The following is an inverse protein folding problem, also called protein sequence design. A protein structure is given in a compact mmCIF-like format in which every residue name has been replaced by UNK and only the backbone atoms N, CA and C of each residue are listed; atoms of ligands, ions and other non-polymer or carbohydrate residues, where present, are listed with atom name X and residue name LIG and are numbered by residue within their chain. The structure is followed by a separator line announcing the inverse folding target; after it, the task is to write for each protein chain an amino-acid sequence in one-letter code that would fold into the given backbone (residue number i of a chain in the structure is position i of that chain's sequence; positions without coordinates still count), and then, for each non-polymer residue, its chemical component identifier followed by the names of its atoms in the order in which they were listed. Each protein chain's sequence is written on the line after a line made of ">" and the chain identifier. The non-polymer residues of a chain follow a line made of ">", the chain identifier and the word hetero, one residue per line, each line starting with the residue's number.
data_IF_528006220595
#
_entry.id   IF_528006220595
#
_cell.length_a   1.000
_cell.length_b   1.000
_cell.length_c   1.000
_cell.angle_alpha   90.00
_cell.angle_beta   90.00
_cell.angle_gamma   90.00
#
_symmetry.space_group_name_H-M   'P 1'
#
loop_
_entity.id
_entity.type
_entity.pdbx_description
1 polymer ?
#
# COMPACT_ATOMS: atom_id res chain seq x y z
N UNK A 1 -28.42 15.89 18.49
CA UNK A 1 -26.67 16.26 18.42
C UNK A 1 -26.78 16.80 17.22
N UNK A 2 -26.89 17.74 17.09
CA UNK A 2 -26.59 18.09 15.42
C UNK A 2 -25.42 18.90 15.17
N UNK A 3 -24.24 18.94 14.40
CA UNK A 3 -23.47 19.23 14.27
C UNK A 3 -23.57 20.87 14.01
N UNK A 4 -23.29 21.66 15.11
CA UNK A 4 -23.25 22.98 14.23
C UNK A 4 -22.04 23.37 13.50
N UNK A 5 -22.59 23.64 12.10
CA UNK A 5 -21.47 23.88 10.86
C UNK A 5 -20.55 25.47 11.54
N UNK A 6 -19.39 25.43 11.99
CA UNK A 6 -18.75 26.92 12.48
C UNK A 6 -18.48 27.62 11.17
N UNK A 7 -19.55 28.26 11.18
CA UNK A 7 -19.25 29.69 10.06
C UNK A 7 -17.87 30.27 10.50
N UNK A 8 -17.38 30.30 9.68
CA UNK A 8 -15.46 30.63 9.53
C UNK A 8 -16.44 32.43 9.70
N UNK A 9 -16.53 33.04 10.43
CA UNK A 9 -16.38 34.38 10.32
C UNK A 9 -15.08 34.83 9.67
N UNK A 10 -14.97 35.55 8.24
CA UNK A 10 -13.97 36.30 7.82
C UNK A 10 -13.87 37.60 8.73
N UNK A 11 -12.48 37.14 9.29
CA UNK A 11 -11.95 38.24 10.18
C UNK A 11 -11.72 39.75 9.43
N UNK A 12 -11.89 40.89 9.89
CA UNK A 12 -11.98 42.15 9.22
C UNK A 12 -10.75 42.54 8.65
N UNK A 13 -10.41 43.26 7.90
CA UNK A 13 -9.37 43.43 6.74
C UNK A 13 -8.44 44.09 7.85
N UNK A 14 -6.93 44.27 7.88
CA UNK A 14 -6.02 44.81 7.87
C UNK A 14 -6.18 46.56 8.16
N UNK A 15 -5.99 46.53 9.41
CA UNK A 15 -6.23 47.64 10.32
C UNK A 15 -5.62 48.92 8.94
N UNK A 16 -6.09 49.96 8.37
CA UNK A 16 -5.17 50.91 8.04
C UNK A 16 -4.34 52.03 8.69
N UNK A 17 -2.97 52.55 8.51
CA UNK A 17 -2.26 52.89 9.55
C UNK A 17 -3.02 54.38 9.56
N UNK A 18 -3.18 55.08 10.81
CA UNK A 18 -3.43 56.50 11.18
C UNK A 18 -3.09 57.45 10.08
N UNK A 19 -3.82 58.37 10.19
CA UNK A 19 -3.65 59.70 8.74
C UNK A 19 -3.54 58.91 7.53
N UNK A 20 -4.14 57.53 7.26
CA UNK A 20 -3.89 57.46 5.56
C UNK A 20 -4.68 58.10 4.52
N UNK A 21 -5.84 58.89 5.04
CA UNK A 21 -6.55 59.16 4.38
C UNK A 21 -5.90 60.70 3.98
N UNK A 22 -4.64 61.63 4.42
CA UNK A 22 -4.17 62.68 4.08
C UNK A 22 -3.79 62.33 2.97
N UNK A 23 -4.03 63.74 1.74
CA UNK A 23 -2.95 63.30 0.59
C UNK A 23 -1.58 63.27 0.55
N UNK A 24 -1.22 63.80 1.65
CA UNK A 24 0.20 63.94 1.44
C UNK A 24 0.76 62.81 2.81
N UNK A 25 -0.03 61.97 3.07
CA UNK A 25 0.63 60.99 3.54
C UNK A 25 1.39 59.85 2.73
N UNK A 26 2.24 59.00 3.43
CA UNK A 26 3.11 58.51 2.64
C UNK A 26 2.47 56.56 2.32
N UNK A 27 1.13 56.83 3.29
CA UNK A 27 0.28 55.29 3.26
C UNK A 27 -1.02 56.22 2.36
N UNK A 28 -1.36 57.22 1.87
CA UNK A 28 -2.73 57.60 0.70
C UNK A 28 -2.85 56.71 0.12
N UNK A 29 -1.86 56.35 -0.85
CA UNK A 29 -2.03 55.14 -2.30
C UNK A 29 -2.33 53.98 -1.69
N UNK A 30 -2.01 53.64 -0.62
CA UNK A 30 -2.17 52.13 0.03
C UNK A 30 -3.89 52.51 0.40
N UNK A 31 -4.00 53.62 1.07
CA UNK A 31 -5.33 54.09 1.51
C UNK A 31 -6.33 53.96 0.40
N UNK A 32 -6.40 54.87 -0.83
CA UNK A 32 -7.13 54.79 -2.49
C UNK A 32 -7.59 53.80 -2.71
N UNK A 33 -6.03 52.47 -2.17
CA UNK A 33 -6.48 51.20 -3.16
C UNK A 33 -7.08 50.55 -2.48
N UNK A 34 -7.19 50.46 -1.44
CA UNK A 34 -8.04 49.83 0.02
C UNK A 34 -9.74 50.16 -0.40
N UNK A 35 -9.62 51.63 -0.31
CA UNK A 35 -11.52 51.92 -0.65
C UNK A 35 -11.51 51.76 -1.80
N UNK A 36 -10.85 51.61 -3.06
CA UNK A 36 -11.44 51.31 -4.39
C UNK A 36 -11.42 49.60 -4.20
N UNK A 37 -11.30 48.89 -3.60
CA UNK A 37 -10.93 47.08 -3.30
C UNK A 37 -12.46 46.79 -2.57
N UNK A 38 -12.65 48.04 -1.88
CA UNK A 38 -13.66 47.58 -0.85
C UNK A 38 -15.12 47.94 -1.74
N UNK A 39 -15.11 49.05 -2.88
CA UNK A 39 -16.06 49.21 -3.59
C UNK A 39 -16.25 48.38 -4.63
N UNK A 40 -15.33 47.78 -5.40
CA UNK A 40 -15.26 46.29 -5.82
C UNK A 40 -15.84 45.08 -5.57
N UNK A 41 -15.39 44.45 -4.46
CA UNK A 41 -16.02 43.73 -3.66
C UNK A 41 -17.63 44.21 -3.03
N UNK A 42 -18.14 45.35 -2.72
CA UNK A 42 -19.80 45.62 -2.83
C UNK A 42 -20.36 45.75 -3.93
N UNK A 43 -19.74 46.11 -4.98
CA UNK A 43 -20.00 46.15 -6.51
C UNK A 43 -20.59 44.55 -6.99
N UNK A 44 -19.00 43.44 -6.50
CA UNK A 44 -19.39 42.19 -7.05
C UNK A 44 -20.22 41.24 -6.45
N UNK A 45 -20.80 40.60 -7.27
CA UNK A 45 -21.92 39.91 -7.09
C UNK A 45 -21.58 38.88 -6.55
N UNK A 46 -21.78 38.47 -4.50
CA UNK A 46 -20.98 37.47 -4.10
C UNK A 46 -21.34 35.77 -4.29
N UNK A 47 -22.11 35.67 -5.51
CA UNK A 47 -23.26 34.24 -5.86
C UNK A 47 -22.74 33.80 -7.52
N UNK A 48 -21.28 34.55 -7.91
CA UNK A 48 -20.92 34.93 -9.37
C UNK A 48 -20.52 32.79 -9.21
N UNK A 49 -21.40 31.78 -9.43
CA UNK A 49 -20.62 30.99 -9.47
C UNK A 49 -20.41 30.65 -11.19
N UNK A 50 -19.09 30.87 -11.25
CA UNK A 50 -18.31 30.62 -12.72
C UNK A 50 -18.59 29.54 -12.89
N UNK A 51 -19.17 28.62 -13.53
CA UNK A 51 -19.02 27.39 -13.77
C UNK A 51 -17.31 27.09 -14.52
N UNK A 52 -16.75 26.93 -13.63
CA UNK A 52 -15.25 26.56 -14.51
C UNK A 52 -15.47 25.15 -15.32
N UNK A 53 -15.24 24.83 -17.01
CA UNK A 53 -15.93 23.36 -16.87
C UNK A 53 -14.70 22.87 -16.25
N UNK A 54 -15.23 22.07 -14.82
CA UNK A 54 -14.09 20.82 -14.67
C UNK A 54 -14.34 20.07 -16.20
N UNK A 55 -13.19 20.67 -16.88
CA UNK A 55 -12.46 19.23 -17.51
C UNK A 55 -12.01 18.24 -16.00
N UNK A 56 -13.10 17.28 -16.25
CA UNK A 56 -12.52 16.13 -16.15
C UNK A 56 -11.51 15.60 -16.23
N UNK A 57 -10.43 16.10 -15.55
CA UNK A 57 -9.20 14.97 -15.62
C UNK A 57 -9.31 13.67 -14.75
N UNK A 58 -9.84 13.50 -15.91
CA UNK A 58 -9.62 11.45 -15.70
C UNK A 58 -7.96 11.69 -15.20
N UNK A 59 -7.91 11.23 -14.04
CA UNK A 59 -6.62 11.03 -13.69
C UNK A 59 -6.23 9.47 -14.44
N UNK A 60 -5.37 10.47 -15.60
CA UNK A 60 -4.90 9.57 -16.38
C UNK A 60 -3.47 9.18 -15.23
N UNK A 61 -3.38 9.33 -14.13
CA UNK A 61 -2.16 8.70 -13.40
C UNK A 61 -3.08 7.46 -12.08
N UNK A 62 -3.11 6.39 -13.13
CA UNK A 62 -3.83 5.10 -12.74
C UNK A 62 -3.02 4.10 -13.68
N UNK A 63 -2.55 4.44 -15.16
CA UNK A 63 -2.57 3.56 -15.92
C UNK A 63 -1.77 2.70 -15.97
N UNK A 64 -1.57 2.59 -15.19
CA UNK A 64 -0.41 0.75 -14.76
C UNK A 64 -2.08 0.01 -14.32
N UNK A 65 -3.02 -0.53 -14.59
CA UNK A 65 -3.81 -2.04 -13.67
C UNK A 65 -4.14 -1.55 -12.50
N UNK A 66 -5.00 -0.96 -12.03
CA UNK A 66 -5.71 -2.32 -11.35
C UNK A 66 -5.85 -3.48 -11.84
N UNK A 67 -4.65 -4.26 -11.62
CA UNK A 67 -4.22 -5.66 -12.04
C UNK A 67 -5.72 -6.40 -12.03
N UNK A 68 -6.70 -6.76 -12.28
CA UNK A 68 -7.33 -7.79 -11.76
C UNK A 68 -6.71 -9.21 -11.97
N UNK A 69 -6.70 -9.84 -10.73
CA UNK A 69 -6.02 -10.84 -10.72
C UNK A 69 -6.30 -12.32 -11.55
N UNK A 70 -5.52 -11.77 -12.59
CA UNK A 70 -5.43 -12.50 -14.30
C UNK A 70 -5.94 -14.32 -14.01
N UNK A 71 -6.69 -14.73 -14.69
CA UNK A 71 -7.52 -15.89 -14.80
C UNK A 71 -6.80 -16.76 -15.19
N UNK A 72 -6.39 -18.23 -14.60
CA UNK A 72 -4.76 -19.11 -14.73
C UNK A 72 -5.30 -19.87 -15.92
N UNK A 73 -6.93 -20.04 -15.94
CA UNK A 73 -7.79 -21.23 -16.69
C UNK A 73 -7.86 -22.41 -15.80
N UNK A 74 -9.02 -23.22 -15.85
CA UNK A 74 -9.50 -24.16 -14.80
C UNK A 74 -9.08 -25.00 -14.68
N UNK A 75 -7.58 -25.46 -15.66
CA UNK A 75 -6.88 -26.11 -15.42
C UNK A 75 -5.59 -26.32 -14.50
N UNK A 76 -5.74 -25.07 -14.72
CA UNK A 76 -4.42 -24.55 -13.24
C UNK A 76 -5.21 -24.26 -11.77
N UNK A 77 -6.65 -24.11 -11.99
CA UNK A 77 -7.44 -23.57 -10.36
C UNK A 77 -6.55 -24.38 -9.18
N UNK A 78 -6.32 -24.11 -8.35
CA UNK A 78 -6.40 -24.57 -7.17
C UNK A 78 -7.21 -25.65 -6.51
N UNK A 79 -7.27 -26.47 -6.53
CA UNK A 79 -8.37 -27.47 -5.63
C UNK A 79 -8.43 -26.99 -4.68
N UNK A 80 -9.83 -27.16 -3.24
CA UNK A 80 -10.48 -26.81 -2.59
C UNK A 80 -9.50 -27.39 -1.59
N UNK A 81 -9.31 -28.72 -1.39
CA UNK A 81 -8.67 -29.34 -0.92
C UNK A 81 -6.95 -29.12 -0.75
N UNK A 82 -6.06 -28.81 -1.91
CA UNK A 82 -5.21 -27.97 -1.52
C UNK A 82 -5.31 -27.32 -0.74
N UNK A 83 -6.13 -26.22 -0.73
CA UNK A 83 -6.28 -24.62 -0.25
C UNK A 83 -6.69 -24.83 1.47
N UNK A 84 -7.35 -25.85 1.42
CA UNK A 84 -7.71 -26.37 2.97
C UNK A 84 -6.50 -27.18 3.62
N UNK A 85 -5.57 -28.12 3.50
CA UNK A 85 -4.73 -29.03 3.87
C UNK A 85 -3.88 -27.60 4.38
N UNK A 86 -3.14 -26.70 3.42
CA UNK A 86 -2.08 -25.44 3.25
C UNK A 86 -2.14 -24.92 4.40
N UNK A 87 -3.54 -24.33 4.41
CA UNK A 87 -3.82 -23.00 5.23
C UNK A 87 -4.31 -23.78 6.53
N UNK A 88 -4.32 -24.87 7.14
CA UNK A 88 -4.47 -25.40 8.37
C UNK A 88 -2.79 -25.50 8.78
N UNK A 89 -2.00 -26.32 7.82
CA UNK A 89 -0.27 -26.41 8.23
C UNK A 89 0.13 -25.00 8.39
N UNK A 90 -0.28 -23.96 8.06
CA UNK A 90 -0.02 -22.79 7.65
C UNK A 90 -0.21 -22.25 9.13
N UNK A 91 -1.05 -22.20 9.82
CA UNK A 91 -1.89 -22.11 10.77
C UNK A 91 -1.14 -22.68 11.90
N UNK A 92 -0.55 -23.74 11.78
CA UNK A 92 0.23 -24.86 13.08
C UNK A 92 1.48 -24.07 13.07
N UNK A 93 2.35 -24.08 12.01
CA UNK A 93 3.52 -23.74 11.67
C UNK A 93 3.98 -22.55 12.14
N UNK A 94 2.46 -21.82 12.04
CA UNK A 94 2.36 -19.79 12.53
C UNK A 94 2.56 -19.70 13.94
N UNK A 95 2.05 -20.75 14.50
CA UNK A 95 1.54 -21.03 15.99
C UNK A 95 2.93 -21.19 16.58
N UNK A 96 3.42 -22.55 16.15
CA UNK A 96 4.59 -22.74 16.48
C UNK A 96 6.13 -21.93 16.58
N UNK A 97 5.73 -21.20 15.68
CA UNK A 97 6.95 -20.05 15.05
C UNK A 97 6.66 -18.85 16.54
N UNK A 98 5.57 -18.59 17.05
CA UNK A 98 4.60 -17.35 17.43
C UNK A 98 5.39 -17.92 19.03
N UNK A 99 5.44 -19.24 19.47
CA UNK A 99 6.28 -20.17 20.50
C UNK A 99 7.47 -19.90 20.69
N UNK A 100 8.44 -20.14 19.19
CA UNK A 100 9.69 -19.84 19.61
C UNK A 100 10.04 -18.78 19.52
N UNK A 101 9.24 -17.44 18.96
CA UNK A 101 9.98 -15.83 18.97
C UNK A 101 9.44 -15.19 20.71
N UNK A 102 9.18 -15.66 21.23
CA UNK A 102 9.11 -15.30 23.22
C UNK A 102 10.52 -15.68 23.12
N UNK A 103 11.17 -16.44 23.33
CA UNK A 103 12.45 -16.97 23.27
C UNK A 103 13.65 -16.50 22.54
N UNK A 104 13.47 -16.01 21.94
CA UNK A 104 15.11 -15.17 21.02
C UNK A 104 15.03 -14.07 21.28
N UNK A 105 16.22 -13.77 21.49
CA UNK A 105 17.09 -12.19 21.87
C UNK A 105 16.72 -11.45 20.52
N UNK A 106 16.07 -10.25 20.28
CA UNK A 106 16.00 -9.78 19.37
C UNK A 106 17.55 -9.08 18.95
N UNK A 107 17.96 -9.34 17.22
CA UNK A 107 18.98 -8.92 17.12
C UNK A 107 18.57 -7.78 16.29
N UNK A 108 19.92 -6.87 16.54
CA UNK A 108 19.61 -5.37 16.68
C UNK A 108 20.19 -5.01 14.77
N UNK A 109 20.92 -5.44 14.20
CA UNK A 109 21.40 -5.59 12.92
C UNK A 109 20.53 -5.97 11.98
N UNK A 110 20.04 -4.74 11.25
CA UNK A 110 18.95 -5.22 9.73
C UNK A 110 20.00 -5.64 8.66
N UNK A 111 20.61 -5.95 7.86
CA UNK A 111 20.81 -6.29 6.89
C UNK A 111 20.15 -5.33 5.85
N UNK A 112 22.03 -4.75 4.56
CA UNK A 112 21.55 -3.69 3.95
C UNK A 112 20.48 -4.45 2.56
N UNK A 113 20.06 -3.48 2.05
CA UNK A 113 19.41 -3.90 0.86
C UNK A 113 20.26 -4.82 -0.10
N UNK A 114 21.44 -4.88 -0.54
CA UNK A 114 22.30 -5.16 -1.17
C UNK A 114 22.55 -6.68 -0.42
N UNK A 115 22.74 -6.67 0.60
CA UNK A 115 23.08 -8.37 1.74
C UNK A 115 21.48 -8.70 1.12
N UNK A 116 20.28 -8.28 1.59
CA UNK A 116 19.30 -8.95 1.58
C UNK A 116 19.17 -9.77 0.12
N UNK A 117 19.36 -8.99 -1.36
CA UNK A 117 18.84 -9.67 -2.41
C UNK A 117 19.93 -10.60 -2.43
N UNK A 118 21.03 -10.76 -1.55
CA UNK A 118 21.74 -11.81 -1.83
C UNK A 118 21.34 -12.97 -0.92
N UNK A 119 21.19 -12.44 0.28
CA UNK A 119 20.47 -13.67 1.18
C UNK A 119 18.96 -14.33 0.34
N UNK A 120 18.23 -14.24 -0.14
CA UNK A 120 16.97 -14.92 -1.22
C UNK A 120 17.60 -15.97 -2.13
N UNK A 121 19.08 -15.76 -2.08
CA UNK A 121 19.53 -16.66 -3.33
C UNK A 121 19.97 -17.69 -2.13
N UNK A 122 19.90 -18.11 -0.97
CA UNK A 122 20.55 -19.08 -0.11
C UNK A 122 18.77 -19.59 0.73
N UNK A 123 19.00 -20.46 0.98
CA UNK A 123 18.47 -21.09 2.28
C UNK A 123 17.76 -20.91 3.14
N UNK A 124 16.54 -20.50 3.86
CA UNK A 124 16.21 -19.40 4.98
C UNK A 124 16.46 -20.02 6.11
N UNK A 125 17.21 -19.04 6.54
CA UNK A 125 17.47 -19.80 8.17
C UNK A 125 15.51 -18.95 9.42
N UNK A 126 15.30 -19.88 9.78
CA UNK A 126 14.19 -19.08 10.63
C UNK A 126 14.42 -18.50 11.55
N UNK A 127 15.73 -18.46 12.34
CA UNK A 127 15.99 -18.23 13.48
C UNK A 127 16.76 -16.76 13.44
N UNK A 128 17.30 -16.63 11.91
CA UNK A 128 17.73 -15.46 11.66
C UNK A 128 16.71 -14.30 11.51
N UNK A 129 15.47 -15.01 10.81
CA UNK A 129 14.51 -14.00 10.73
C UNK A 129 13.39 -13.64 11.94
N UNK A 130 13.34 -14.87 13.32
CA UNK A 130 13.06 -14.35 14.41
C UNK A 130 13.36 -13.11 15.17
N UNK A 131 14.74 -13.44 14.99
CA UNK A 131 15.51 -12.04 15.49
C UNK A 131 14.83 -10.41 15.14
N UNK A 132 14.38 -10.40 13.81
CA UNK A 132 13.93 -9.04 13.57
C UNK A 132 12.21 -8.17 14.51
N UNK A 133 12.24 -7.29 14.34
CA UNK A 133 10.87 -6.58 14.25
C UNK A 133 9.88 -6.23 13.49
N UNK A 134 8.97 -6.03 13.83
CA UNK A 134 7.61 -5.71 12.42
C UNK A 134 8.11 -4.88 11.97
N UNK A 135 8.75 -4.10 11.92
CA UNK A 135 9.20 -2.79 11.13
C UNK A 135 9.88 -3.50 9.94
N UNK A 136 10.78 -4.14 10.34
CA UNK A 136 11.88 -4.95 9.89
C UNK A 136 11.07 -5.71 9.02
N UNK A 137 10.45 -6.64 9.21
CA UNK A 137 9.22 -7.53 8.50
C UNK A 137 8.43 -6.57 7.44
N UNK A 138 7.66 -5.50 7.53
CA UNK A 138 7.49 -4.56 6.57
C UNK A 138 8.28 -4.59 5.54
N UNK A 139 9.11 -3.90 5.62
CA UNK A 139 10.54 -3.68 4.93
C UNK A 139 10.85 -4.91 3.72
N UNK A 140 11.11 -5.83 4.64
CA UNK A 140 11.51 -7.42 3.78
C UNK A 140 9.92 -7.29 2.74
N UNK A 141 8.93 -7.38 2.94
CA UNK A 141 8.06 -7.33 2.45
C UNK A 141 7.76 -6.70 1.10
N UNK A 142 8.03 -5.36 1.51
CA UNK A 142 7.66 -4.15 0.36
C UNK A 142 9.41 -4.89 -0.51
N UNK A 143 10.28 -5.45 0.05
CA UNK A 143 11.32 -5.69 -0.78
C UNK A 143 11.31 -6.97 -2.19
N UNK A 144 10.57 -7.50 -1.32
CA UNK A 144 10.21 -8.75 -1.81
C UNK A 144 8.67 -8.49 -3.35
N UNK A 145 7.83 -7.27 -2.98
CA UNK A 145 7.40 -6.45 -3.72
C UNK A 145 7.86 -5.78 -4.96
N UNK A 146 9.49 -5.66 -5.17
CA UNK A 146 10.10 -4.95 -6.00
C UNK A 146 10.61 -6.07 -6.66
N UNK A 147 11.22 -7.03 -6.09
CA UNK A 147 11.42 -8.27 -6.45
C UNK A 147 11.16 -9.19 -7.49
N UNK A 148 9.51 -9.07 -7.10
CA UNK A 148 8.51 -9.45 -7.87
C UNK A 148 7.86 -8.91 -9.02
N UNK A 149 8.36 -7.80 -9.32
CA UNK A 149 7.78 -6.87 -10.14
C UNK A 149 9.07 -6.53 -11.47
N UNK A 150 9.98 -7.04 -10.48
CA UNK A 150 11.20 -7.23 -11.77
C UNK A 150 11.50 -8.85 -12.15
N UNK A 151 10.81 -9.70 -11.58
CA UNK A 151 11.09 -11.14 -12.09
C UNK A 151 9.72 -11.86 -13.19
N UNK A 152 10.05 -12.67 -14.07
CA UNK A 152 8.88 -12.91 -14.43
C UNK A 152 8.26 -14.76 -13.80
N UNK A 153 9.17 -15.15 -13.12
CA UNK A 153 9.41 -16.21 -12.90
C UNK A 153 10.75 -16.85 -11.32
N UNK A 154 10.23 -17.05 -10.51
CA UNK A 154 10.70 -17.24 -8.87
C UNK A 154 11.10 -18.42 -8.66
N UNK A 155 12.76 -18.40 -7.67
CA UNK A 155 13.24 -19.96 -7.69
C UNK A 155 12.24 -19.89 -6.11
N UNK A 156 12.79 -21.25 -5.79
CA UNK A 156 12.31 -22.38 -5.06
C UNK A 156 13.11 -21.67 -3.46
N UNK A 157 14.10 -21.14 -3.58
CA UNK A 157 14.40 -20.79 -2.47
C UNK A 157 13.12 -18.78 -2.29
N UNK A 158 13.73 -18.10 -3.66
CA UNK A 158 12.58 -16.86 -3.39
C UNK A 158 11.58 -17.60 -2.82
N UNK A 159 10.55 -18.58 -3.08
CA UNK A 159 9.22 -18.73 -2.95
C UNK A 159 9.27 -19.24 -1.32
N UNK A 160 9.94 -19.87 -0.82
CA UNK A 160 10.78 -20.11 0.98
C UNK A 160 10.60 -18.72 1.47
N UNK A 161 11.46 -18.01 1.57
CA UNK A 161 11.44 -16.92 2.06
C UNK A 161 10.45 -15.63 2.12
N UNK A 162 9.61 -15.73 0.77
CA UNK A 162 8.00 -15.05 1.16
C UNK A 162 7.42 -15.99 2.12
N UNK A 163 7.06 -17.21 1.81
CA UNK A 163 6.14 -18.37 2.59
C UNK A 163 7.12 -17.85 4.20
N UNK A 164 8.13 -17.75 4.63
CA UNK A 164 8.18 -17.53 5.84
C UNK A 164 8.21 -16.52 6.41
N UNK A 165 8.27 -15.14 5.72
CA UNK A 165 7.85 -13.57 5.97
C UNK A 165 6.45 -13.41 5.89
N UNK A 166 5.74 -14.67 5.43
CA UNK A 166 4.06 -14.60 5.70
C UNK A 166 3.80 -15.12 7.37
N UNK A 167 4.55 -16.54 7.41
CA UNK A 167 4.62 -16.82 8.50
C UNK A 167 4.92 -15.62 10.29
N UNK A 168 6.19 -14.79 9.55
CA UNK A 168 6.17 -13.79 10.95
C UNK A 168 5.29 -12.60 11.05
N UNK A 169 4.95 -12.43 9.81
CA UNK A 169 3.86 -11.56 9.61
C UNK A 169 2.85 -11.00 11.14
N UNK A 170 2.43 -10.36 11.60
CA UNK A 170 1.88 -9.71 12.83
C UNK A 170 0.96 -9.48 12.11
N UNK A 171 -0.73 -10.07 12.77
CA UNK A 171 -1.84 -9.28 12.63
C UNK A 171 -2.13 -8.74 13.87
N UNK A 172 -2.90 -7.77 13.90
CA UNK A 172 -3.62 -7.40 12.50
C UNK A 172 -2.77 -6.08 11.15
N UNK A 173 -3.00 -6.74 9.87
CA UNK A 173 -2.33 -5.88 8.90
C UNK A 173 -2.24 -4.06 8.86
N UNK A 174 -1.11 -3.85 8.77
CA UNK A 174 -1.54 -2.59 8.35
C UNK A 174 -1.99 -2.42 6.89
N UNK A 175 -2.62 -1.44 6.17
CA UNK A 175 -2.70 -0.75 4.93
C UNK A 175 -1.73 -0.88 4.35
N UNK A 176 -0.47 -1.04 4.20
CA UNK A 176 0.93 -0.76 3.75
C UNK A 176 1.18 -2.35 3.42
N UNK A 177 1.04 -2.92 4.50
CA UNK A 177 1.16 -5.06 4.08
C UNK A 177 0.38 -4.94 3.24
N UNK A 178 -0.71 -4.87 3.41
CA UNK A 178 -2.37 -5.11 2.62
C UNK A 178 -2.61 -4.84 1.25
N UNK A 179 -1.89 -3.98 1.01
CA UNK A 179 -1.50 -3.62 -0.44
C UNK A 179 -0.46 -4.60 -0.75
N UNK A 180 0.99 -4.39 -0.29
CA UNK A 180 2.18 -5.00 -0.77
C UNK A 180 1.71 -6.69 -0.57
N UNK A 181 0.86 -7.06 0.01
CA UNK A 181 0.42 -8.66 -0.49
C UNK A 181 -0.35 -8.58 -1.32
N UNK A 182 -1.47 -8.11 -1.48
CA UNK A 182 -2.02 -8.07 -2.62
C UNK A 182 -1.32 -7.93 -4.37
N UNK A 183 -0.01 -6.94 -3.91
CA UNK A 183 1.13 -7.03 -5.35
C UNK A 183 1.69 -7.93 -5.19
N UNK A 184 2.23 -8.66 -4.16
CA UNK A 184 2.90 -10.24 -4.25
C UNK A 184 1.72 -11.06 -5.39
N UNK A 185 0.78 -11.29 -4.38
CA UNK A 185 -0.09 -11.83 -5.20
C UNK A 185 -0.87 -12.17 -6.61
N UNK A 186 -1.11 -10.71 -6.99
CA UNK A 186 -0.92 -10.52 -8.68
C UNK A 186 0.05 -11.19 -9.34
N UNK A 187 1.52 -10.95 -8.86
CA UNK A 187 2.37 -11.17 -9.64
C UNK A 187 3.11 -12.59 -9.48
N UNK A 188 2.39 -13.13 -8.77
CA UNK A 188 2.80 -15.10 -8.58
C UNK A 188 1.36 -15.55 -9.15
N UNK A 189 0.38 -14.71 -9.12
CA UNK A 189 -0.91 -14.90 -10.40
C UNK A 189 -0.48 -15.22 -11.86
N UNK A 190 0.65 -14.11 -12.31
CA UNK A 190 1.26 -13.58 -13.59
C UNK A 190 2.34 -14.87 -13.63
N UNK A 191 3.46 -14.86 -12.25
CA UNK A 191 4.38 -15.76 -12.95
C UNK A 191 3.67 -17.52 -12.96
N UNK A 192 2.44 -17.85 -12.50
CA UNK A 192 1.94 -19.03 -12.63
C UNK A 192 0.82 -19.20 -14.27
N UNK A 193 0.62 -17.92 -14.84
CA UNK A 193 -0.19 -18.20 -15.92
C UNK A 193 1.23 -18.21 -17.06
N UNK A 194 2.20 -18.46 -17.11
CA UNK A 194 3.25 -18.09 -17.74
C UNK A 194 3.51 -19.40 -17.58
N UNK A 195 2.80 -20.25 -16.68
CA UNK A 195 3.48 -22.05 -16.95
C UNK A 195 2.43 -22.47 -17.41
N UNK A 196 3.02 -23.20 -18.53
CA UNK A 196 2.39 -24.04 -19.39
C UNK A 196 1.61 -25.52 -19.43
N UNK A 197 3.22 -26.11 -18.64
CA UNK A 197 3.40 -27.69 -18.20
C UNK A 197 2.63 -27.53 -16.95
N UNK A 198 1.37 -28.81 -16.71
CA UNK A 198 0.56 -28.78 -15.42
C UNK A 198 1.63 -29.43 -14.62
N UNK A 199 2.62 -30.42 -15.12
CA UNK A 199 3.40 -31.05 -14.04
C UNK A 199 4.86 -30.13 -13.69
N UNK A 200 4.91 -28.51 -13.52
CA UNK A 200 5.47 -28.22 -13.42
C UNK A 200 5.99 -28.06 -11.85
N UNK A 201 6.62 -28.23 -11.20
CA UNK A 201 7.40 -28.64 -10.03
C UNK A 201 6.88 -26.92 -9.20
N UNK A 202 6.97 -26.16 -10.01
CA UNK A 202 7.17 -24.47 -8.97
C UNK A 202 5.46 -24.09 -8.98
N UNK A 203 4.64 -24.78 -9.28
CA UNK A 203 3.14 -24.44 -9.60
C UNK A 203 2.28 -25.11 -8.19
N UNK A 204 3.02 -25.64 -7.58
CA UNK A 204 2.92 -26.32 -6.05
C UNK A 204 3.25 -25.02 -4.84
N UNK A 205 4.48 -24.48 -5.52
CA UNK A 205 4.93 -23.79 -4.86
C UNK A 205 4.53 -22.03 -4.62
N UNK A 206 4.04 -21.39 -5.97
CA UNK A 206 3.06 -20.68 -6.27
C UNK A 206 1.75 -20.83 -5.80
N UNK A 207 1.28 -21.90 -5.41
CA UNK A 207 -0.10 -22.29 -5.34
C UNK A 207 -0.17 -22.29 -3.83
N UNK A 208 0.83 -22.83 -3.11
CA UNK A 208 0.99 -22.42 -1.94
C UNK A 208 1.22 -20.98 -1.22
N UNK A 209 2.09 -20.03 -1.68
CA UNK A 209 1.87 -18.88 -1.32
C UNK A 209 0.42 -18.02 -1.58
N UNK A 210 0.30 -18.26 -2.96
CA UNK A 210 -1.60 -18.02 -3.52
C UNK A 210 -2.00 -17.75 -2.30
N UNK A 211 -2.47 -18.95 -1.88
CA UNK A 211 -3.87 -19.43 -1.17
C UNK A 211 -3.37 -18.97 0.22
N UNK A 212 -1.95 -18.74 0.55
CA UNK A 212 -1.89 -18.38 1.83
C UNK A 212 -1.73 -17.17 2.17
N UNK A 213 -1.94 -16.19 1.21
CA UNK A 213 -2.15 -14.55 0.74
C UNK A 213 -3.84 -14.53 0.99
N UNK A 214 -4.60 -15.35 -0.04
CA UNK A 214 -5.83 -15.37 0.27
C UNK A 214 -6.33 -15.64 1.59
N UNK A 215 -6.20 -16.59 1.50
CA UNK A 215 -6.87 -17.73 2.66
C UNK A 215 -7.19 -16.98 4.22
N UNK A 216 -5.61 -16.56 4.42
CA UNK A 216 -4.88 -16.43 5.65
C UNK A 216 -4.83 -14.71 5.67
N UNK A 217 -4.43 -14.02 4.78
CA UNK A 217 -4.42 -12.98 5.02
C UNK A 217 -5.61 -12.06 4.54
N UNK A 218 -6.74 -13.12 3.99
CA UNK A 218 -7.68 -12.08 3.33
C UNK A 218 -7.55 -11.42 2.36
N UNK A 219 -6.51 -11.24 1.30
CA UNK A 219 -5.92 -10.73 0.27
C UNK A 219 -7.22 -10.72 -0.85
N UNK A 220 -8.55 -10.27 -0.81
CA UNK A 220 -8.73 -10.75 -2.18
C UNK A 220 -10.55 -9.70 -2.15
N UNK A 221 -10.84 -8.77 -2.89
CA UNK A 221 -11.95 -8.45 -3.43
C UNK A 221 -12.59 -9.69 -4.01
N UNK A 222 -13.85 -9.90 -3.67
CA UNK A 222 -14.76 -11.16 -3.67
C UNK A 222 -14.60 -11.98 -4.60
N UNK A 223 -14.23 -11.07 -6.08
CA UNK A 223 -14.03 -11.88 -7.64
C UNK A 223 -13.04 -13.05 -8.01
N UNK A 224 -12.12 -13.40 -6.67
CA UNK A 224 -11.17 -13.96 -7.45
C UNK A 224 -11.03 -15.91 -7.63
N UNK A 225 -11.72 -16.28 -8.94
CA UNK A 225 -11.97 -17.46 -8.56
C UNK A 225 -10.14 -18.35 -9.42
N UNK A 226 -9.96 -18.07 -7.99
CA UNK A 226 -8.61 -19.21 -7.70
C UNK A 226 -8.55 -20.71 -7.81
#
# INVERSE_FOLDING_TARGET
>A
MEVEDDEIECKPALPLPPNSEDPNSEYHDIYLYFKQNEKYRSESDKNNTLLQPHGNTFDFMETDFKMRIPYCGDEFKISPEFRLHHVEQFRVEKDELFKKKSEVVQKSEFPSYNKFKNLTEEPVDVNFLLGFQHIQIIELIKFCVEKCRALVMYSDNYCEWIYRFLLIAQEPLDSTISSSLNSILKYFCRAKQAIFDKDDKRLEKYNLIISTIVDCYRQCDEDIMI
#
